data_IF_561722130809
#
_entry.id   IF_561722130809
#
_cell.length_a   1.000
_cell.length_b   1.000
_cell.length_c   1.000
_cell.angle_alpha   90.00
_cell.angle_beta   90.00
_cell.angle_gamma   90.00
#
_symmetry.space_group_name_H-M   'P 1'
#
loop_
_entity.id
_entity.type
_entity.pdbx_description
1 polymer ?
#
# COMPACT_ATOMS: atom_id res chain seq x y z
N UNK A 1 -24.73 6.95 -14.79
CA UNK A 1 -23.75 5.87 -15.28
C UNK A 1 -22.80 7.04 -15.20
N UNK A 2 -21.69 6.69 -14.87
CA UNK A 2 -20.09 7.88 -14.51
C UNK A 2 -19.88 8.04 -16.14
N UNK A 3 -19.28 9.35 -16.13
CA UNK A 3 -18.70 9.97 -17.07
C UNK A 3 -17.25 9.31 -17.54
N UNK A 4 -16.95 8.58 -18.26
CA UNK A 4 -15.98 8.00 -18.53
C UNK A 4 -14.87 9.18 -18.61
N UNK A 5 -14.29 9.60 -17.63
CA UNK A 5 -12.40 10.52 -17.78
C UNK A 5 -11.65 9.47 -18.39
N UNK A 6 -11.54 10.26 -19.83
CA UNK A 6 -10.42 9.32 -20.38
C UNK A 6 -9.37 9.82 -19.91
N UNK A 7 -8.40 8.75 -20.03
CA UNK A 7 -6.57 8.62 -19.41
C UNK A 7 -5.98 9.69 -20.66
N UNK A 8 -5.41 10.36 -20.91
CA UNK A 8 -4.74 10.94 -21.70
C UNK A 8 -3.04 10.65 -21.46
N UNK A 9 -2.47 10.19 -22.76
CA UNK A 9 -1.06 10.61 -22.84
C UNK A 9 -0.82 11.96 -22.86
N UNK A 10 0.09 12.73 -21.99
CA UNK A 10 0.84 14.03 -22.47
C UNK A 10 2.65 13.80 -21.76
N UNK A 11 3.05 15.15 -22.81
CA UNK A 11 4.46 15.24 -22.34
C UNK A 11 4.97 16.10 -21.66
N UNK A 12 5.78 15.72 -20.80
CA UNK A 12 6.05 17.06 -20.10
C UNK A 12 7.76 17.72 -20.24
N UNK A 13 8.32 18.82 -20.48
CA UNK A 13 9.57 19.25 -20.85
C UNK A 13 9.60 19.95 -19.97
N UNK A 14 11.17 19.96 -19.27
CA UNK A 14 11.93 20.74 -18.77
C UNK A 14 13.40 20.13 -17.69
N UNK A 15 13.67 20.46 -16.79
CA UNK A 15 14.55 20.11 -15.98
C UNK A 15 13.90 19.63 -14.60
N UNK A 16 14.96 18.26 -14.60
CA UNK A 16 14.48 17.43 -13.05
C UNK A 16 14.58 18.47 -11.57
N UNK A 17 13.81 19.36 -11.85
CA UNK A 17 13.57 20.17 -10.07
C UNK A 17 13.47 19.83 -9.00
N UNK A 18 12.85 18.61 -8.97
CA UNK A 18 13.46 17.84 -7.54
C UNK A 18 12.70 16.25 -7.64
N UNK A 19 13.78 15.37 -7.16
CA UNK A 19 13.75 13.86 -7.20
C UNK A 19 13.65 13.26 -5.95
N UNK A 20 12.57 12.79 -5.19
CA UNK A 20 12.60 11.73 -4.36
C UNK A 20 11.97 10.56 -4.51
N UNK A 21 13.10 9.48 -4.51
CA UNK A 21 13.41 7.75 -4.53
C UNK A 21 12.95 7.52 -3.21
N UNK A 22 11.75 6.58 -3.33
CA UNK A 22 11.29 5.51 -1.76
C UNK A 22 12.58 4.49 -1.72
N UNK A 23 12.48 4.94 -0.26
CA UNK A 23 12.99 3.74 0.50
C UNK A 23 11.75 2.65 0.97
N UNK A 24 12.37 1.32 1.00
CA UNK A 24 13.46 0.61 -0.04
C UNK A 24 13.52 0.81 -1.14
N UNK A 25 14.37 0.91 -1.69
CA UNK A 25 14.79 1.34 -3.15
C UNK A 25 14.39 0.21 -3.91
N UNK A 26 14.63 -0.99 -3.46
CA UNK A 26 14.05 -2.24 -3.95
C UNK A 26 12.61 -2.50 -4.77
N UNK A 27 11.50 -1.15 -4.00
CA UNK A 27 10.53 -1.11 -4.45
C UNK A 27 9.84 0.20 -5.76
N UNK A 28 11.54 0.78 -6.31
CA UNK A 28 11.67 1.61 -7.30
C UNK A 28 10.61 2.40 -7.42
N UNK A 29 9.70 2.99 -6.51
CA UNK A 29 8.94 4.17 -6.49
C UNK A 29 9.94 5.32 -6.22
N UNK A 30 9.07 6.50 -7.29
CA UNK A 30 10.01 7.62 -7.60
C UNK A 30 8.79 8.96 -7.55
N UNK A 31 9.16 9.96 -7.33
CA UNK A 31 8.40 11.51 -7.63
C UNK A 31 9.16 11.87 -8.38
N UNK A 32 8.84 12.56 -9.44
CA UNK A 32 9.63 13.69 -9.86
C UNK A 32 9.17 14.88 -10.26
N UNK A 33 9.72 16.26 -10.14
CA UNK A 33 8.76 17.59 -10.38
C UNK A 33 10.05 17.94 -11.74
N UNK A 34 9.16 17.94 -12.96
CA UNK A 34 9.50 18.24 -14.29
C UNK A 34 8.91 19.88 -14.82
N UNK A 35 9.95 20.55 -14.69
CA UNK A 35 9.34 22.32 -14.94
C UNK A 35 8.06 22.60 -14.62
N UNK A 36 8.59 22.28 -12.94
CA UNK A 36 6.98 22.47 -12.06
C UNK A 36 6.01 21.33 -12.18
N UNK A 37 6.23 20.43 -13.16
CA UNK A 37 4.78 19.15 -13.15
C UNK A 37 4.94 18.12 -11.93
N UNK A 38 4.62 17.67 -11.28
CA UNK A 38 4.58 16.75 -10.68
C UNK A 38 4.27 15.22 -11.61
N UNK A 39 5.05 14.30 -11.12
CA UNK A 39 5.29 12.92 -11.97
C UNK A 39 5.36 11.46 -10.93
N UNK A 40 4.85 10.42 -11.17
CA UNK A 40 4.72 9.54 -10.29
C UNK A 40 5.30 8.09 -10.92
N UNK A 41 6.34 7.98 -10.64
CA UNK A 41 6.79 6.25 -11.39
C UNK A 41 6.87 5.15 -10.38
N UNK A 42 7.42 4.43 -10.99
CA UNK A 42 7.25 2.68 -10.62
C UNK A 42 8.97 1.72 -11.69
N UNK A 43 10.00 1.88 -10.76
CA UNK A 43 11.35 1.61 -11.79
C UNK A 43 10.93 -0.26 -11.58
N UNK A 44 11.63 -1.08 -11.98
CA UNK A 44 12.16 -2.32 -12.25
C UNK A 44 13.66 -2.15 -11.74
N UNK A 45 14.32 -1.87 -12.79
CA UNK A 45 15.67 -1.71 -12.55
C UNK A 45 16.37 -0.52 -11.80
N UNK A 46 17.16 -0.52 -10.84
CA UNK A 46 18.13 0.65 -10.22
C UNK A 46 18.78 1.31 -10.91
N UNK A 47 19.01 0.79 -12.12
CA UNK A 47 20.05 1.73 -13.39
C UNK A 47 19.22 2.50 -13.71
N UNK A 48 17.59 2.55 -14.03
CA UNK A 48 16.83 3.86 -14.34
C UNK A 48 16.86 4.90 -13.28
N UNK A 49 16.56 4.33 -11.64
CA UNK A 49 16.59 5.45 -10.79
C UNK A 49 18.17 6.00 -11.11
N UNK A 50 19.54 5.20 -11.14
CA UNK A 50 20.65 6.03 -11.22
C UNK A 50 20.48 7.01 -12.50
N UNK A 51 20.07 6.88 -13.85
CA UNK A 51 19.68 7.65 -14.65
C UNK A 51 18.69 9.06 -14.27
N UNK A 52 17.57 8.74 -13.43
CA UNK A 52 17.24 9.60 -13.22
C UNK A 52 17.85 10.91 -11.90
N UNK A 53 18.59 10.52 -11.51
CA UNK A 53 19.22 11.20 -10.57
C UNK A 53 20.53 11.95 -11.58
N UNK A 54 21.23 11.32 -11.87
CA UNK A 54 22.08 11.82 -12.71
C UNK A 54 21.63 13.09 -13.33
N UNK A 55 20.45 12.86 -14.50
CA UNK A 55 20.09 14.06 -15.23
C UNK A 55 19.70 14.71 -14.16
N UNK A 56 19.16 14.31 -12.90
CA UNK A 56 18.58 15.94 -12.04
C UNK A 56 19.76 16.65 -11.79
N UNK A 57 21.23 16.02 -10.96
CA UNK A 57 21.80 16.66 -10.51
C UNK A 57 22.67 17.34 -11.97
N UNK A 58 23.07 16.81 -13.05
CA UNK A 58 23.42 17.44 -14.01
C UNK A 58 22.71 18.67 -14.20
N UNK A 59 21.13 19.16 -14.09
CA UNK A 59 20.06 19.56 -14.58
C UNK A 59 19.86 19.79 -16.23
N UNK A 60 20.09 18.39 -16.35
CA UNK A 60 19.79 18.25 -17.96
C UNK A 60 18.24 17.94 -18.12
N UNK A 61 17.76 19.14 -19.35
CA UNK A 61 16.95 18.95 -19.87
C UNK A 61 16.04 17.84 -20.29
N UNK A 62 15.24 17.46 -19.59
CA UNK A 62 14.16 16.06 -20.42
C UNK A 62 12.84 16.29 -20.63
N UNK A 63 12.60 15.28 -21.28
CA UNK A 63 11.46 15.03 -21.89
C UNK A 63 10.98 13.93 -21.67
N UNK A 64 9.87 14.04 -20.72
CA UNK A 64 8.93 12.91 -20.09
C UNK A 64 7.63 12.42 -20.73
N UNK A 65 6.92 11.55 -21.16
CA UNK A 65 5.74 10.54 -21.14
C UNK A 65 5.19 10.16 -20.09
N UNK A 66 4.29 11.56 -20.12
CA UNK A 66 3.60 10.70 -18.61
C UNK A 66 1.99 9.91 -19.24
N UNK A 67 0.79 9.52 -18.37
CA UNK A 67 -0.30 9.15 -18.64
C UNK A 67 -1.08 9.74 -17.15
N UNK A 68 -2.47 10.50 -17.71
CA UNK A 68 -2.74 11.07 -16.75
C UNK A 68 -4.09 9.96 -16.25
N UNK A 69 -4.47 9.82 -15.13
CA UNK A 69 -5.49 9.04 -14.64
C UNK A 69 -6.60 10.49 -14.17
N UNK A 70 -8.05 9.84 -14.54
CA UNK A 70 -8.69 10.87 -14.36
C UNK A 70 -9.53 11.44 -13.18
N UNK A 71 -9.15 10.34 -12.27
CA UNK A 71 -10.13 10.49 -11.03
C UNK A 71 -9.32 11.22 -10.19
N UNK A 72 -7.61 11.81 -9.98
CA UNK A 72 -7.19 12.29 -9.18
C UNK A 72 -6.23 13.63 -10.19
N UNK A 73 -5.87 13.03 -11.09
CA UNK A 73 -4.67 14.18 -12.11
C UNK A 73 -3.70 13.81 -11.74
N UNK A 74 -3.24 12.67 -11.53
CA UNK A 74 -1.83 11.81 -11.26
C UNK A 74 -1.76 11.77 -12.46
N UNK A 75 0.18 11.87 -12.79
CA UNK A 75 0.63 11.87 -13.77
C UNK A 75 1.52 10.31 -13.43
N UNK A 76 1.40 9.56 -13.97
CA UNK A 76 2.23 8.21 -14.12
C UNK A 76 3.31 8.45 -15.14
N UNK A 77 4.13 8.10 -14.92
CA UNK A 77 5.90 7.88 -15.60
C UNK A 77 5.26 7.14 -16.87
N UNK A 78 5.49 6.96 -18.10
CA UNK A 78 5.71 5.96 -18.55
C UNK A 78 7.21 5.61 -19.82
N UNK A 79 7.84 7.08 -20.09
CA UNK A 79 9.08 6.80 -20.46
C UNK A 79 10.27 8.46 -19.96
N UNK A 80 11.37 8.60 -20.70
CA UNK A 80 11.88 9.42 -20.62
C UNK A 80 12.98 9.82 -21.60
N UNK A 81 12.98 10.74 -22.13
CA UNK A 81 14.43 11.72 -23.19
C UNK A 81 15.01 12.92 -22.93
N UNK A 82 16.72 12.53 -22.80
CA UNK A 82 17.49 13.72 -22.32
C UNK A 82 18.06 14.70 -23.77
N UNK A 83 18.03 15.68 -23.15
CA UNK A 83 18.78 16.86 -24.52
C UNK A 83 20.35 15.70 -24.86
N UNK A 84 20.83 15.50 -23.87
CA UNK A 84 22.37 14.51 -24.17
C UNK A 84 22.29 13.19 -23.53
N UNK A 85 22.54 12.02 -24.14
CA UNK A 85 22.87 11.06 -23.16
C UNK A 85 21.51 10.17 -23.39
N UNK A 86 21.48 8.85 -22.34
CA UNK A 86 20.78 8.10 -22.46
C UNK A 86 19.53 8.30 -21.86
N UNK A 87 18.00 7.85 -22.38
CA UNK A 87 16.56 8.19 -22.11
C UNK A 87 16.25 6.59 -21.36
N UNK A 88 15.21 6.56 -20.86
CA UNK A 88 14.27 5.60 -20.33
C UNK A 88 13.01 5.35 -21.33
N UNK A 89 13.62 4.13 -21.69
CA UNK A 89 12.41 3.47 -22.79
C UNK A 89 10.72 3.43 -22.19
N UNK A 90 9.74 3.49 -22.82
CA UNK A 90 8.75 2.68 -22.11
C UNK A 90 8.62 1.18 -22.15
N UNK A 91 8.03 0.96 -20.99
CA UNK A 91 7.63 -0.29 -20.92
C UNK A 91 6.32 -1.02 -22.02
N UNK A 92 7.03 -1.74 -23.35
CA UNK A 92 5.80 -1.45 -24.15
C UNK A 92 4.44 -2.57 -23.54
N UNK A 93 3.58 -2.08 -23.98
CA UNK A 93 2.58 -3.13 -23.74
C UNK A 93 2.29 -4.60 -24.04
N UNK A 94 2.76 -4.78 -24.87
CA UNK A 94 2.88 -6.24 -25.34
C UNK A 94 3.92 -7.16 -24.61
N UNK A 95 5.23 -6.51 -23.86
CA UNK A 95 5.72 -7.42 -23.05
C UNK A 95 4.56 -7.64 -21.23
N UNK A 96 3.99 -6.15 -21.40
CA UNK A 96 3.34 -6.38 -20.12
C UNK A 96 2.28 -7.68 -20.29
N UNK A 97 1.68 -7.13 -21.09
CA UNK A 97 0.39 -8.42 -21.90
C UNK A 97 1.04 -9.69 -21.89
N UNK A 98 2.33 -9.65 -22.48
CA UNK A 98 3.01 -11.43 -22.56
C UNK A 98 2.87 -11.94 -20.98
N UNK A 99 3.89 -11.17 -20.25
CA UNK A 99 3.77 -11.51 -19.14
C UNK A 99 3.06 -11.46 -18.27
N UNK A 100 2.06 -11.02 -18.15
CA UNK A 100 0.42 -11.03 -17.24
C UNK A 100 -0.15 -12.54 -17.72
N UNK A 101 -0.35 -12.87 -18.86
CA UNK A 101 -0.90 -13.85 -19.20
C UNK A 101 -0.18 -15.20 -19.17
N UNK A 102 1.11 -15.31 -19.09
CA UNK A 102 1.96 -16.25 -18.64
C UNK A 102 1.35 -16.55 -17.26
N UNK A 103 1.74 -15.25 -15.97
CA UNK A 103 1.23 -15.27 -15.12
C UNK A 103 0.04 -15.73 -14.55
N UNK A 104 -1.19 -15.88 -15.21
CA UNK A 104 -2.45 -16.26 -15.57
C UNK A 104 -2.43 -18.08 -15.59
N UNK A 105 -1.66 -17.90 -16.34
CA UNK A 105 -1.72 -19.56 -17.02
C UNK A 105 -1.27 -20.32 -16.03
N UNK A 106 -0.17 -20.16 -15.48
CA UNK A 106 0.77 -20.77 -14.96
C UNK A 106 -0.30 -20.93 -13.30
N UNK A 107 -0.99 -19.57 -12.77
CA UNK A 107 -1.93 -19.47 -11.63
C UNK A 107 -3.17 -20.29 -11.81
N UNK A 108 -3.47 -20.31 -13.01
CA UNK A 108 -4.84 -21.12 -13.75
C UNK A 108 -4.65 -22.56 -13.27
N UNK A 109 -3.22 -23.00 -13.60
CA UNK A 109 -2.57 -24.17 -13.94
C UNK A 109 -2.61 -25.10 -12.76
N UNK A 110 -1.67 -24.48 -11.86
CA UNK A 110 -1.71 -24.87 -10.60
C UNK A 110 -3.51 -25.06 -9.47
N UNK A 111 -3.64 -23.78 -10.08
CA UNK A 111 -5.04 -24.21 -8.82
C UNK A 111 -6.26 -25.26 -9.35
N UNK A 112 -6.06 -25.99 -10.96
CA UNK A 112 -6.62 -26.97 -11.52
C UNK A 112 -5.97 -28.29 -10.88
N UNK A 113 -5.01 -28.31 -11.23
CA UNK A 113 -3.68 -29.19 -10.52
C UNK A 113 -4.01 -29.80 -9.06
N UNK A 114 -4.10 -28.65 -8.20
CA UNK A 114 -4.51 -28.19 -6.88
C UNK A 114 -5.99 -28.85 -6.43
N UNK A 115 -6.86 -28.33 -7.32
CA UNK A 115 -8.42 -28.98 -6.70
C UNK A 115 -8.47 -30.15 -7.40
N UNK A 116 -7.91 -30.69 -8.70
CA UNK A 116 -8.64 -32.26 -9.30
C UNK A 116 -7.71 -32.93 -7.94
N UNK A 117 -6.49 -32.96 -8.04
CA UNK A 117 -5.67 -33.54 -6.51
C UNK A 117 -6.78 -33.58 -5.45
N UNK A 118 -7.27 -32.58 -4.79
CA UNK A 118 -8.40 -32.19 -3.85
C UNK A 118 -9.44 -33.36 -4.30
N UNK A 119 -10.20 -33.59 -5.03
CA UNK A 119 -11.25 -34.15 -5.80
C UNK A 119 -10.48 -35.78 -5.74
N UNK A 120 -8.89 -36.05 -5.44
CA UNK A 120 -8.85 -37.35 -5.37
C UNK A 120 -8.74 -38.06 -4.07
N UNK A 121 -8.72 -37.32 -2.65
CA UNK A 121 -8.63 -37.01 -1.62
C UNK A 121 -9.84 -37.84 -0.68
N UNK A 122 -10.28 -38.70 -0.72
CA UNK A 122 -10.98 -39.46 0.41
C UNK A 122 -10.88 -38.78 1.66
N UNK A 123 -12.41 -38.49 2.26
CA UNK A 123 -11.68 -38.08 3.68
C UNK A 123 -11.89 -38.87 5.03
N UNK A 124 -11.42 -40.06 4.48
CA UNK A 124 -11.44 -41.61 5.35
C UNK A 124 -10.18 -41.62 6.90
N UNK A 125 -9.32 -40.33 6.87
CA UNK A 125 -7.91 -40.55 7.16
C UNK A 125 -7.94 -38.90 7.51
N UNK A 126 -7.25 -38.77 8.73
CA UNK A 126 -6.58 -37.52 8.88
C UNK A 126 -5.61 -36.69 7.97
N UNK A 127 -5.04 -37.47 7.65
CA UNK A 127 -3.85 -36.91 6.87
C UNK A 127 -4.43 -36.57 5.67
N UNK A 128 -5.68 -37.45 5.03
CA UNK A 128 -6.13 -36.87 3.75
C UNK A 128 -6.75 -35.48 3.78
N UNK A 129 -7.41 -35.46 5.27
CA UNK A 129 -7.90 -33.96 5.24
C UNK A 129 -7.15 -33.14 5.56
N UNK A 130 -6.01 -33.47 6.15
CA UNK A 130 -4.95 -32.14 5.81
C UNK A 130 -4.44 -32.05 4.55
N UNK A 131 -3.92 -32.98 3.68
CA UNK A 131 -3.76 -32.99 2.45
C UNK A 131 -4.48 -31.78 1.31
N UNK A 132 -5.93 -32.07 1.73
CA UNK A 132 -7.38 -31.48 1.32
C UNK A 132 -7.21 -30.20 1.40
N UNK A 133 -6.72 -30.06 2.64
CA UNK A 133 -6.68 -28.20 3.16
C UNK A 133 -5.93 -27.38 2.70
N UNK A 134 -4.53 -28.04 2.86
CA UNK A 134 -3.25 -27.76 1.92
C UNK A 134 -3.85 -27.76 0.35
N UNK A 135 -4.17 -28.48 -0.36
CA UNK A 135 -4.19 -28.23 -2.22
C UNK A 135 -5.40 -27.35 -2.28
N UNK A 136 -6.40 -27.44 -1.33
CA UNK A 136 -7.58 -25.99 -1.39
C UNK A 136 -6.90 -24.82 -1.11
N UNK A 137 -5.94 -24.67 -0.41
CA UNK A 137 -5.14 -23.32 0.01
C UNK A 137 -4.10 -23.30 -1.10
N UNK A 138 -3.38 -24.18 -1.61
CA UNK A 138 -2.46 -23.42 -2.60
C UNK A 138 -3.57 -23.56 -4.08
N UNK A 139 -4.93 -23.76 -4.31
CA UNK A 139 -5.58 -23.84 -5.51
C UNK A 139 -5.98 -21.95 -5.17
N UNK A 140 -6.52 -21.89 -3.68
CA UNK A 140 -7.17 -19.89 -3.92
C UNK A 140 -5.67 -19.41 -3.54
N UNK A 141 -4.94 -19.61 -3.26
CA UNK A 141 -3.51 -18.67 -3.75
C UNK A 141 -3.43 -18.71 -5.35
N UNK A 142 -3.17 -19.82 -5.46
CA UNK A 142 -2.84 -19.42 -7.37
C UNK A 142 -4.25 -18.94 -7.67
N UNK A 143 -5.54 -19.02 -7.77
CA UNK A 143 -6.41 -17.98 -7.89
C UNK A 143 -6.04 -16.71 -7.61
N UNK A 144 -5.98 -16.23 -6.74
CA UNK A 144 -5.64 -14.67 -5.82
C UNK A 144 -4.94 -14.19 -7.43
N UNK A 145 -3.49 -15.09 -7.20
CA UNK A 145 -2.22 -14.59 -8.09
C UNK A 145 -2.94 -14.20 -9.43
N UNK A 146 -3.72 -15.58 -9.95
CA UNK A 146 -4.03 -15.19 -11.39
C UNK A 146 -4.72 -14.02 -10.96
N UNK A 147 -6.35 -13.98 -10.22
CA UNK A 147 -7.37 -12.15 -10.14
C UNK A 147 -6.71 -11.48 -10.40
N UNK A 148 -5.11 -11.20 -9.35
CA UNK A 148 -4.60 -10.03 -9.50
C UNK A 148 -3.90 -9.79 -10.84
N UNK A 149 -3.54 -10.56 -11.45
CA UNK A 149 -2.82 -10.55 -13.03
C UNK A 149 -3.83 -10.12 -13.99
N UNK A 150 -5.14 -10.89 -14.25
CA UNK A 150 -6.70 -10.75 -14.66
C UNK A 150 -6.26 -8.97 -14.75
N UNK A 151 -6.81 -8.55 -13.24
CA UNK A 151 -7.44 -7.16 -12.31
C UNK A 151 -6.38 -6.31 -13.60
N UNK A 152 -5.05 -6.06 -13.34
CA UNK A 152 -3.99 -5.90 -14.12
C UNK A 152 -4.19 -5.83 -15.54
N UNK A 153 -4.31 -6.93 -16.30
CA UNK A 153 -4.88 -7.04 -17.17
C UNK A 153 -6.39 -6.25 -18.07
N UNK A 154 -7.36 -6.10 -17.25
CA UNK A 154 -8.16 -5.23 -17.34
C UNK A 154 -7.84 -3.95 -17.55
N UNK A 155 -7.29 -3.61 -16.03
CA UNK A 155 -6.93 -1.96 -16.07
C UNK A 155 -5.86 -1.55 -17.51
N UNK A 156 -4.81 -2.42 -17.92
CA UNK A 156 -4.15 -2.17 -19.25
C UNK A 156 -5.14 -1.96 -20.19
N UNK A 157 -6.20 -2.93 -20.48
CA UNK A 157 -7.27 -3.21 -21.47
C UNK A 157 -8.35 -1.54 -21.63
N UNK A 158 -8.35 -0.71 -20.34
CA UNK A 158 -9.06 0.49 -20.49
C UNK A 158 -7.96 1.43 -20.42
N UNK A 159 -6.42 1.32 -20.26
CA UNK A 159 -5.84 2.36 -20.53
C UNK A 159 -5.33 2.42 -22.08
N UNK A 160 -5.34 0.96 -22.29
CA UNK A 160 -4.83 0.64 -23.72
C UNK A 160 -4.28 1.45 -25.00
N UNK A 161 -5.63 2.60 -25.37
CA UNK A 161 -5.37 3.79 -25.86
C UNK A 161 -4.46 4.74 -25.63
N UNK A 162 -4.48 5.31 -24.19
CA UNK A 162 -3.13 6.40 -23.90
C UNK A 162 -1.61 5.50 -23.67
N UNK A 163 -1.56 4.36 -23.35
CA UNK A 163 -0.25 3.54 -23.56
C UNK A 163 -0.03 3.78 -24.53
N UNK A 164 -0.49 3.11 -25.93
CA UNK A 164 0.12 2.99 -26.98
C UNK A 164 -0.07 4.36 -28.12
N UNK A 165 -0.36 5.82 -27.37
CA UNK A 165 -0.36 6.74 -27.90
C UNK A 165 0.54 7.03 -27.15
N UNK A 166 1.78 7.15 -25.58
CA UNK A 166 2.34 7.14 -25.41
C UNK A 166 3.53 6.72 -25.78
N UNK A 167 3.85 5.16 -26.63
CA UNK A 167 4.49 4.73 -27.27
C UNK A 167 5.04 5.08 -28.53
N UNK A 168 3.46 5.86 -29.04
CA UNK A 168 4.24 6.23 -30.22
C UNK A 168 4.84 7.52 -30.44
N UNK A 169 4.26 8.63 -29.11
CA UNK A 169 5.19 9.93 -29.27
C UNK A 169 6.42 9.87 -28.78
N UNK A 170 6.70 8.32 -28.26
CA UNK A 170 7.97 8.53 -27.69
C UNK A 170 9.05 8.10 -28.61
N UNK A 171 8.42 7.31 -29.99
CA UNK A 171 9.04 6.86 -31.25
C UNK A 171 8.79 8.04 -32.04
N UNK A 172 8.24 9.13 -32.35
CA UNK A 172 8.44 10.24 -33.08
C UNK A 172 9.34 11.48 -32.48
N UNK A 173 9.06 11.39 -31.26
CA UNK A 173 9.79 12.77 -30.04
C UNK A 173 11.36 12.26 -29.79
N UNK A 174 11.89 10.62 -30.21
CA UNK A 174 12.98 10.21 -30.03
C UNK A 174 14.10 11.07 -31.03
N UNK A 175 13.76 11.25 -31.91
CA UNK A 175 14.93 12.33 -32.55
C UNK A 175 14.26 13.94 -32.43
N UNK A 176 13.65 14.37 -31.84
CA UNK A 176 13.38 15.27 -32.08
C UNK A 176 14.09 16.18 -31.01
N UNK A 177 15.04 17.39 -31.40
CA UNK A 177 15.71 17.82 -30.23
C UNK A 177 14.53 18.74 -28.73
N UNK A 178 15.03 18.78 -27.26
CA UNK A 178 14.39 19.22 -26.80
C UNK A 178 15.06 20.55 -26.67
N UNK A 179 14.00 21.49 -26.13
CA UNK A 179 13.91 22.97 -26.02
C UNK A 179 14.58 23.57 -24.98
N UNK A 180 16.01 24.20 -24.82
CA UNK A 180 16.01 24.27 -23.49
C UNK A 180 15.93 25.58 -23.46
N UNK A 181 14.66 25.57 -22.41
CA UNK A 181 14.41 26.39 -21.72
C UNK A 181 14.68 27.39 -20.55
N UNK A 182 14.79 28.59 -20.40
CA UNK A 182 15.66 29.67 -19.33
C UNK A 182 15.39 28.69 -17.86
N UNK A 183 16.25 28.69 -17.25
CA UNK A 183 16.18 28.30 -15.55
C UNK A 183 14.13 29.38 -14.92
N UNK A 184 13.44 28.50 -14.96
CA UNK A 184 13.00 28.85 -13.72
C UNK A 184 13.74 28.76 -12.69
N UNK A 185 13.50 29.83 -11.78
CA UNK A 185 13.66 29.68 -10.42
C UNK A 185 13.28 28.93 -9.20
N UNK A 186 13.68 27.96 -8.92
CA UNK A 186 12.77 27.39 -7.86
C UNK A 186 12.93 28.06 -6.92
N UNK A 187 11.41 27.70 -6.60
CA UNK A 187 10.83 28.64 -5.17
C UNK A 187 11.44 28.06 -4.27
N UNK A 188 11.98 29.32 -3.66
CA UNK A 188 12.32 29.23 -2.38
C UNK A 188 11.61 28.33 -1.17
N UNK A 189 12.46 27.32 -1.34
CA UNK A 189 11.38 26.39 -0.13
C UNK A 189 11.23 27.03 1.29
N UNK A 190 10.04 26.95 1.98
CA UNK A 190 9.59 27.19 2.90
C UNK A 190 10.57 27.46 3.96
N UNK A 191 10.49 28.09 4.51
CA UNK A 191 11.88 28.81 5.95
C UNK A 191 11.89 26.89 6.48
N UNK A 192 12.64 26.83 7.18
CA UNK A 192 12.94 25.40 7.98
C UNK A 192 12.08 25.56 9.54
N UNK A 193 11.07 25.82 9.96
CA UNK A 193 9.99 25.46 10.51
C UNK A 193 10.50 24.22 11.34
N UNK A 194 12.21 23.58 12.22
CA UNK A 194 12.53 22.96 13.23
C UNK A 194 12.42 22.80 14.38
N UNK A 195 11.76 22.21 14.70
CA UNK A 195 11.12 22.31 16.31
C UNK A 195 11.05 21.12 16.61
N UNK A 196 10.94 21.16 18.10
CA UNK A 196 10.17 20.00 19.12
C UNK A 196 9.08 20.94 20.22
N UNK A 197 7.83 19.72 20.16
CA UNK A 197 7.40 20.14 21.06
C UNK A 197 6.19 19.03 21.99
N UNK A 198 6.99 19.32 23.10
CA UNK A 198 5.97 18.15 24.09
C UNK A 198 4.60 18.11 24.44
N UNK A 199 3.75 17.48 24.31
CA UNK A 199 2.13 17.30 24.86
C UNK A 199 1.87 16.08 25.94
N UNK A 200 2.09 16.92 27.23
CA UNK A 200 1.90 16.65 28.09
C UNK A 200 0.64 16.57 29.30
N UNK A 201 -0.36 16.59 28.30
CA UNK A 201 -1.75 16.27 28.68
C UNK A 201 -2.04 15.47 29.29
N UNK A 202 -1.82 13.61 28.82
CA UNK A 202 -2.11 12.80 29.39
C UNK A 202 -0.74 11.71 29.57
N UNK A 203 -0.61 10.93 30.28
CA UNK A 203 0.19 9.60 30.03
C UNK A 203 0.02 8.74 28.86
N UNK A 204 0.61 8.38 27.95
CA UNK A 204 2.21 8.72 27.62
C UNK A 204 1.75 9.86 26.73
N UNK A 205 2.92 10.98 27.22
CA UNK A 205 3.37 11.82 26.82
C UNK A 205 3.64 11.92 25.39
N UNK A 206 3.46 13.27 24.58
CA UNK A 206 3.63 12.46 22.71
C UNK A 206 4.78 13.73 22.55
N UNK A 207 5.52 13.48 21.96
CA UNK A 207 6.60 14.48 21.63
C UNK A 207 6.47 14.74 20.37
N UNK A 208 6.13 16.00 19.77
CA UNK A 208 6.30 16.20 18.35
C UNK A 208 7.35 17.10 17.91
N UNK A 209 7.83 16.47 16.66
CA UNK A 209 9.08 16.80 16.04
C UNK A 209 9.05 17.25 14.33
N UNK A 210 9.58 18.70 14.14
CA UNK A 210 9.78 18.99 12.75
C UNK A 210 10.91 18.90 12.50
N UNK A 211 11.45 18.55 11.37
CA UNK A 211 12.07 18.51 10.18
C UNK A 211 12.22 17.81 8.95
N UNK A 212 13.67 17.65 8.46
CA UNK A 212 13.98 16.90 7.49
C UNK A 212 14.45 15.59 7.62
N UNK A 213 13.58 14.23 7.23
CA UNK A 213 14.15 13.27 7.31
C UNK A 213 15.85 12.93 6.74
N UNK A 214 16.90 12.40 7.33
CA UNK A 214 17.97 12.17 7.55
C UNK A 214 18.24 10.51 7.72
N UNK A 215 19.80 9.95 6.90
CA UNK A 215 19.88 8.98 7.60
C UNK A 215 19.02 7.48 7.26
N UNK A 216 17.66 7.93 6.03
CA UNK A 216 16.78 6.94 6.01
C UNK A 216 17.06 5.34 5.72
N UNK A 217 17.06 4.50 6.53
CA UNK A 217 16.86 2.97 6.12
C UNK A 217 15.42 2.13 6.34
N UNK A 218 15.88 1.39 5.84
CA UNK A 218 14.89 0.46 6.06
C UNK A 218 15.11 -1.11 6.17
N UNK A 219 14.96 -1.91 7.61
CA UNK A 219 15.31 -3.24 7.47
C UNK A 219 14.00 -4.12 7.42
N UNK A 220 13.83 -4.41 6.57
CA UNK A 220 12.79 -6.08 6.16
C UNK A 220 13.10 -6.71 7.37
N UNK A 221 11.85 -7.14 8.34
CA UNK A 221 12.22 -8.60 9.34
C UNK A 221 11.64 -9.29 8.78
N UNK A 222 11.75 -10.57 7.96
CA UNK A 222 11.02 -11.63 7.71
C UNK A 222 10.45 -12.08 8.42
N UNK A 223 9.58 -12.55 8.49
CA UNK A 223 8.36 -13.32 9.33
C UNK A 223 8.97 -14.50 10.08
N UNK A 224 9.25 -14.57 11.35
CA UNK A 224 9.42 -16.53 11.67
C UNK A 224 8.10 -16.46 11.76
N UNK A 225 8.26 -18.07 12.60
CA UNK A 225 7.31 -18.92 11.90
C UNK A 225 5.81 -18.65 12.86
N UNK A 226 5.84 -17.49 13.95
CA UNK A 226 5.24 -17.24 14.90
C UNK A 226 4.83 -15.34 14.76
N UNK A 227 6.05 -14.57 13.93
CA UNK A 227 5.60 -13.42 14.38
C UNK A 227 5.19 -12.62 12.52
N UNK A 228 4.42 -11.60 12.54
CA UNK A 228 4.45 -10.99 11.23
C UNK A 228 5.75 -10.35 10.81
N UNK A 229 5.49 -10.46 9.77
CA UNK A 229 6.92 -9.24 8.54
C UNK A 229 6.50 -8.20 8.91
N UNK A 230 7.59 -6.94 8.96
CA UNK A 230 7.91 -5.65 9.78
C UNK A 230 9.05 -5.57 8.93
N UNK A 231 8.40 -3.88 8.24
CA UNK A 231 9.04 -3.30 7.87
C UNK A 231 9.36 -1.63 8.63
N UNK A 232 11.08 -2.28 9.39
CA UNK A 232 11.36 -1.07 10.30
C UNK A 232 12.09 0.16 9.54
N UNK A 233 11.68 0.91 9.13
CA UNK A 233 11.95 2.43 9.01
C UNK A 233 12.98 2.88 10.06
N UNK A 234 14.09 3.28 10.01
CA UNK A 234 15.29 4.06 10.76
C UNK A 234 15.49 5.39 10.24
N UNK A 235 15.13 6.56 11.56
CA UNK A 235 15.76 7.66 10.11
C UNK A 235 16.10 8.87 11.35
N UNK A 236 16.57 9.94 11.13
CA UNK A 236 17.23 10.91 11.86
C UNK A 236 16.06 12.21 11.56
N UNK A 237 15.31 12.64 12.52
CA UNK A 237 15.00 14.35 12.01
C UNK A 237 15.78 15.30 13.19
N UNK A 238 16.13 16.55 12.70
CA UNK A 238 17.51 17.06 13.96
C UNK A 238 18.06 16.10 14.73
N UNK A 239 18.03 16.39 15.77
CA UNK A 239 19.14 15.54 16.52
C UNK A 239 18.36 14.27 17.22
N UNK A 240 16.94 14.06 16.97
CA UNK A 240 16.45 12.41 17.20
C UNK A 240 16.54 11.71 16.47
N UNK A 241 17.15 10.39 16.74
CA UNK A 241 17.33 8.96 16.12
C UNK A 241 15.50 8.72 16.49
N UNK A 242 14.96 7.96 15.19
CA UNK A 242 13.53 7.80 15.19
C UNK A 242 13.36 6.35 14.67
N UNK A 243 12.56 5.63 14.80
CA UNK A 243 12.14 4.29 14.68
C UNK A 243 10.68 4.54 13.96
N UNK A 244 10.10 4.00 12.91
CA UNK A 244 8.54 3.48 12.90
C UNK A 244 8.46 2.27 12.52
N UNK A 245 7.19 1.53 12.53
CA UNK A 245 7.43 0.45 12.18
C UNK A 245 5.96 0.26 11.67
N UNK A 246 6.46 -0.32 10.51
CA UNK A 246 5.24 -1.37 9.48
C UNK A 246 4.64 -2.03 9.25
N UNK A 247 3.44 -2.73 9.52
CA UNK A 247 3.08 -4.10 8.99
C UNK A 247 3.10 -4.63 7.70
N UNK A 248 4.24 -5.65 7.04
CA UNK A 248 4.00 -5.57 5.50
C UNK A 248 2.93 -6.28 4.95
N UNK A 249 2.13 -6.93 5.99
CA UNK A 249 1.20 -7.70 5.96
C UNK A 249 -0.64 -7.00 5.89
N UNK A 250 -1.46 -7.82 5.55
CA UNK A 250 -2.93 -7.28 5.92
C UNK A 250 -3.62 -6.07 5.61
N UNK A 251 -2.66 -5.32 4.48
CA UNK A 251 -3.36 -4.71 3.36
C UNK A 251 -2.74 -2.86 3.55
N UNK A 252 -2.17 -2.60 5.00
CA UNK A 252 -1.67 -1.73 5.40
C UNK A 252 -0.76 -1.38 4.09
N UNK A 253 -1.12 0.25 4.19
CA UNK A 253 -0.21 0.84 3.16
C UNK A 253 1.63 0.68 3.30
N UNK A 254 2.31 0.73 2.43
CA UNK A 254 3.80 1.45 2.51
C UNK A 254 4.04 2.85 2.35
N UNK A 255 4.51 2.88 3.30
CA UNK A 255 4.64 4.77 3.35
C UNK A 255 5.88 5.12 2.18
N UNK A 256 5.45 5.97 1.18
CA UNK A 256 6.39 6.84 0.42
C UNK A 256 7.06 7.85 1.25
N UNK A 257 8.68 7.22 1.65
CA UNK A 257 9.14 8.08 2.73
C UNK A 257 10.94 8.15 1.56
N UNK A 258 11.17 9.72 1.26
CA UNK A 258 12.71 9.69 0.88
C UNK A 258 13.47 10.67 1.98
N UNK A 259 14.63 10.20 1.41
CA UNK A 259 15.61 11.27 2.05
C UNK A 259 15.67 12.39 1.85
N UNK A 260 15.81 13.82 2.80
CA UNK A 260 15.77 14.80 2.84
C UNK A 260 13.82 15.52 2.66
N UNK A 261 13.11 14.58 2.75
CA UNK A 261 11.65 15.24 2.80
C UNK A 261 10.83 15.49 3.93
N UNK A 262 10.45 17.05 4.19
CA UNK A 262 10.10 17.26 5.37
C UNK A 262 8.77 16.98 5.86
N UNK A 263 8.94 16.81 7.46
CA UNK A 263 8.15 15.90 7.91
C UNK A 263 7.79 16.20 9.60
N UNK A 264 6.39 15.99 10.07
CA UNK A 264 5.82 16.04 11.15
C UNK A 264 5.88 14.82 11.87
N UNK A 265 6.50 14.96 13.32
CA UNK A 265 6.01 13.75 14.00
C UNK A 265 5.68 13.29 14.96
N UNK A 266 4.61 12.56 15.47
CA UNK A 266 3.89 12.35 16.67
C UNK A 266 5.43 10.97 17.52
N UNK A 267 5.63 11.19 18.31
CA UNK A 267 6.55 9.87 18.85
C UNK A 267 6.53 10.41 20.09
N UNK A 268 7.49 9.28 20.83
CA UNK A 268 6.52 8.13 21.96
C UNK A 268 6.40 9.03 22.99
N UNK A 269 6.80 9.82 24.06
CA UNK A 269 7.80 10.43 24.11
C UNK A 269 9.03 9.91 25.50
N UNK A 270 8.26 8.85 25.56
CA UNK A 270 9.52 8.57 26.82
C UNK A 270 10.82 7.42 26.34
N UNK A 271 11.33 6.49 27.18
CA UNK A 271 12.12 5.72 26.65
C UNK A 271 11.43 4.61 26.96
N UNK A 272 11.61 3.25 25.91
CA UNK A 272 11.29 2.30 26.86
C UNK A 272 12.44 1.38 27.17
N UNK A 273 12.63 0.17 28.39
CA UNK A 273 13.69 -0.80 28.39
C UNK A 273 13.69 -1.80 27.06
N UNK A 274 14.88 -1.58 26.63
CA UNK A 274 15.20 -2.79 25.80
C UNK A 274 15.04 -2.35 24.42
N UNK A 275 14.41 -1.26 24.11
CA UNK A 275 13.85 -0.84 22.83
C UNK A 275 15.23 -0.06 22.09
N UNK A 276 16.13 0.31 22.60
CA UNK A 276 17.21 0.93 21.84
C UNK A 276 17.47 2.41 22.37
N UNK A 277 18.11 3.14 21.52
CA UNK A 277 18.06 4.85 21.99
C UNK A 277 17.02 5.30 21.02
N UNK A 278 16.84 5.26 19.98
CA UNK A 278 15.65 5.20 19.12
C UNK A 278 14.24 5.88 19.38
N UNK A 279 13.87 6.64 19.17
CA UNK A 279 12.71 7.34 19.61
C UNK A 279 11.30 6.73 18.56
N UNK A 280 10.72 5.96 19.02
CA UNK A 280 9.26 5.15 18.42
C UNK A 280 8.38 6.01 17.60
N UNK A 281 7.71 6.20 16.81
CA UNK A 281 7.01 6.88 15.92
C UNK A 281 5.91 6.76 15.99
N UNK A 282 4.72 7.51 16.56
CA UNK A 282 3.49 6.73 16.37
C UNK A 282 2.69 6.92 15.00
N UNK A 283 3.22 8.35 14.42
CA UNK A 283 2.35 8.74 13.27
C UNK A 283 3.71 9.65 12.81
N UNK A 284 3.52 10.01 11.39
CA UNK A 284 4.28 11.00 10.55
C UNK A 284 3.39 11.35 9.20
N UNK A 285 3.43 12.88 8.80
CA UNK A 285 2.73 13.72 8.38
C UNK A 285 4.50 14.17 7.34
N UNK A 286 4.04 13.49 6.20
CA UNK A 286 5.19 14.10 5.11
C UNK A 286 4.87 15.22 4.33
N UNK A 287 5.30 16.61 4.74
CA UNK A 287 4.71 17.60 4.22
C UNK A 287 5.00 17.84 2.80
N UNK A 288 5.42 16.87 1.73
CA UNK A 288 5.83 17.43 0.68
C UNK A 288 4.94 16.51 -0.59
N UNK A 289 3.91 15.85 0.14
CA UNK A 289 2.82 14.82 -0.54
C UNK A 289 1.36 14.92 0.55
N UNK A 290 1.73 15.62 1.83
CA UNK A 290 0.72 15.74 2.42
C UNK A 290 0.00 14.47 2.74
N UNK A 291 1.04 13.07 2.61
CA UNK A 291 0.48 11.81 3.36
C UNK A 291 0.68 11.55 4.93
N UNK A 292 -0.48 11.20 5.43
CA UNK A 292 0.27 11.09 6.99
C UNK A 292 0.02 9.68 6.91
N UNK A 293 1.37 9.01 7.73
CA UNK A 293 1.08 7.43 8.05
C UNK A 293 1.04 7.38 9.47
N UNK A 294 0.16 6.70 9.93
CA UNK A 294 -0.33 6.25 10.76
C UNK A 294 0.03 4.79 11.77
N UNK A 295 0.94 4.43 12.76
CA UNK A 295 1.45 3.45 12.84
C UNK A 295 0.54 2.33 14.20
N UNK A 296 -0.41 1.18 13.49
CA UNK A 296 -1.20 0.41 14.33
C UNK A 296 -0.89 -0.31 15.28
N UNK A 297 -0.56 -1.52 14.23
CA UNK A 297 -0.20 -2.95 14.27
C UNK A 297 0.85 -3.00 15.30
N UNK A 298 1.93 -3.15 15.11
CA UNK A 298 3.13 -3.07 16.13
C UNK A 298 2.85 -2.66 17.50
N UNK A 299 2.61 -1.80 17.53
CA UNK A 299 2.36 -1.05 19.36
C UNK A 299 1.61 -1.98 19.85
N UNK A 300 0.32 -2.49 19.06
CA UNK A 300 -0.23 -3.68 19.60
C UNK A 300 0.53 -4.80 20.33
N UNK A 301 1.55 -5.55 19.85
CA UNK A 301 2.06 -6.67 19.48
C UNK A 301 3.03 -6.63 20.60
N UNK A 302 3.75 -5.61 20.46
CA UNK A 302 5.27 -4.84 21.53
C UNK A 302 4.81 -3.75 22.76
N UNK A 303 4.00 -3.30 22.55
CA UNK A 303 4.20 -2.24 23.53
C UNK A 303 2.59 -1.73 23.99
N UNK A 304 1.80 -2.97 24.80
CA UNK A 304 0.51 -2.74 25.16
C UNK A 304 0.21 -1.54 25.83
N UNK A 305 0.63 -1.11 27.01
CA UNK A 305 0.55 -0.11 27.87
C UNK A 305 0.60 1.87 26.93
N UNK A 306 1.20 1.97 25.63
CA UNK A 306 1.54 2.52 25.41
C UNK A 306 0.92 3.10 23.66
N UNK A 307 0.19 1.37 23.53
CA UNK A 307 -0.66 1.28 22.20
C UNK A 307 -1.29 2.34 21.59
N UNK A 308 -1.58 2.34 20.26
CA UNK A 308 -3.21 3.18 19.83
C UNK A 308 -3.89 2.05 19.59
N UNK A 309 -5.26 1.90 19.11
CA UNK A 309 -6.03 0.89 18.37
C UNK A 309 -5.36 0.37 17.73
N UNK A 310 -5.36 -1.17 17.73
CA UNK A 310 -4.68 -2.17 16.85
C UNK A 310 -5.34 -2.83 15.50
N UNK A 311 -6.79 -1.57 15.12
CA UNK A 311 -6.79 -1.33 13.73
C UNK A 311 -7.74 -0.31 13.49
N UNK A 312 -7.03 0.32 12.49
CA UNK A 312 -7.31 1.54 11.99
C UNK A 312 -8.21 1.49 12.31
N UNK A 313 -9.81 3.32 12.15
CA UNK A 313 -10.61 3.38 11.45
C UNK A 313 -11.14 2.63 10.00
N UNK A 314 -10.40 3.43 9.15
CA UNK A 314 -9.86 3.06 8.03
C UNK A 314 -10.23 1.95 7.77
N UNK A 315 -9.84 0.96 8.41
CA UNK A 315 -9.32 -0.47 7.60
C UNK A 315 -10.46 -1.73 7.95
N UNK A 316 -11.06 -1.23 9.31
CA UNK A 316 -12.35 -2.01 10.02
C UNK A 316 -13.80 -2.26 8.87
N UNK A 317 -13.98 -1.64 8.23
CA UNK A 317 -15.23 -1.49 7.21
C UNK A 317 -14.43 -2.68 6.15
N UNK A 318 -13.15 -2.12 5.32
CA UNK A 318 -12.64 -3.01 4.33
C UNK A 318 -12.88 -4.71 5.07
N UNK A 319 -11.92 -4.44 6.27
CA UNK A 319 -11.75 -5.77 7.01
C UNK A 319 -13.26 -6.80 7.41
N UNK A 320 -14.42 -5.76 7.69
CA UNK A 320 -15.47 -6.87 8.23
C UNK A 320 -15.80 -7.16 6.60
N UNK A 321 -15.77 -6.35 5.37
CA UNK A 321 -16.47 -6.43 4.23
C UNK A 321 -15.37 -7.66 3.21
N UNK A 322 -14.22 -7.86 3.95
CA UNK A 322 -13.44 -8.97 3.28
C UNK A 322 -13.78 -10.18 3.97
N UNK A 323 -13.88 -10.41 4.56
CA UNK A 323 -14.07 -11.31 6.17
C UNK A 323 -15.63 -12.02 5.78
N UNK A 324 -16.36 -11.16 5.23
CA UNK A 324 -17.85 -11.50 4.86
C UNK A 324 -18.21 -11.67 3.54
N UNK A 325 -16.97 -11.23 2.64
CA UNK A 325 -17.10 -11.76 1.57
C UNK A 325 -16.10 -13.09 1.12
N UNK A 326 -15.20 -13.25 1.97
CA UNK A 326 -14.35 -14.98 2.02
C UNK A 326 -15.26 -16.04 3.00
N UNK A 327 -15.92 -15.73 3.74
CA UNK A 327 -17.42 -16.63 4.35
C UNK A 327 -18.17 -17.08 3.34
N UNK A 328 -18.90 -15.58 2.64
CA UNK A 328 -19.58 -16.18 1.30
C UNK A 328 -19.39 -17.02 0.59
N UNK A 329 -17.85 -17.03 0.04
CA UNK A 329 -16.92 -17.47 -1.28
C UNK A 329 -16.83 -18.95 -0.39
N UNK A 330 -16.16 -19.14 0.71
CA UNK A 330 -16.06 -20.30 1.57
C UNK A 330 -17.93 -21.39 1.78
N UNK A 331 -18.68 -20.31 1.55
CA UNK A 331 -20.53 -21.25 1.53
C UNK A 331 -20.41 -21.71 0.18
N UNK A 332 -20.16 -20.79 -0.49
CA UNK A 332 -20.53 -21.18 -2.16
C UNK A 332 -19.64 -22.19 -2.50
N UNK A 333 -18.65 -22.27 -1.49
CA UNK A 333 -17.52 -23.57 -2.52
C UNK A 333 -18.55 -25.05 -1.83
N UNK A 334 -18.83 -24.63 -0.61
CA UNK A 334 -19.40 -25.72 0.20
C UNK A 334 -20.97 -26.27 -0.69
N UNK A 335 -21.50 -25.35 -1.04
CA UNK A 335 -22.63 -25.66 -2.09
C UNK A 335 -22.54 -26.06 -3.22
N UNK A 336 -21.47 -25.52 -3.84
CA UNK A 336 -21.15 -26.51 -5.13
C UNK A 336 -20.29 -27.95 -4.89
N UNK A 337 -19.61 -28.18 -4.01
CA UNK A 337 -19.31 -29.54 -3.44
C UNK A 337 -20.70 -30.50 -3.10
N UNK A 338 -21.20 -29.85 -2.56
CA UNK A 338 -22.93 -30.72 -2.28
C UNK A 338 -23.36 -30.79 -3.65
N UNK A 339 -23.61 -30.02 -4.59
CA UNK A 339 -24.28 -30.47 -5.93
C UNK A 339 -23.82 -30.90 -6.43
N UNK A 340 -22.84 -31.36 -6.37
CA UNK A 340 -21.55 -32.38 -7.07
C UNK A 340 -21.30 -33.62 -7.05
N UNK A 341 -21.87 -33.94 -5.26
CA UNK A 341 -21.76 -34.85 -4.64
C UNK A 341 -22.69 -35.89 -5.29
N UNK A 342 -22.57 -37.23 -5.16
CA UNK A 342 -22.87 -38.54 -6.73
C UNK A 342 -23.96 -39.20 -5.99
N UNK A 343 -24.35 -38.61 -4.58
CA UNK A 343 -25.08 -39.46 -3.92
C UNK A 343 -26.48 -39.12 -4.04
N UNK A 344 -27.86 -39.67 -4.33
CA UNK A 344 -28.85 -39.29 -4.19
C UNK A 344 -29.67 -38.59 -2.77
N UNK A 345 -29.37 -39.17 -1.68
CA UNK A 345 -29.26 -38.86 -0.28
C UNK A 345 -28.43 -38.03 0.04
N UNK A 346 -27.66 -37.74 -0.55
CA UNK A 346 -26.96 -36.37 0.17
C UNK A 346 -27.69 -34.96 -0.59
N UNK A 347 -28.09 -35.24 -1.76
CA UNK A 347 -28.92 -34.13 -2.68
C UNK A 347 -29.92 -33.76 -1.84
N UNK A 348 -30.99 -34.57 -1.04
CA UNK A 348 -31.94 -34.35 -0.34
C UNK A 348 -31.74 -33.35 0.77
N UNK A 349 -30.74 -33.75 1.48
CA UNK A 349 -30.34 -32.68 2.76
C UNK A 349 -29.29 -31.87 2.30
N UNK A 350 -28.70 -31.60 1.29
CA UNK A 350 -27.82 -30.81 0.53
C UNK A 350 -28.39 -29.03 0.72
N UNK A 351 -29.26 -28.38 0.56
CA UNK A 351 -30.12 -27.09 1.63
C UNK A 351 -30.17 -27.29 2.77
N UNK A 352 -30.60 -27.96 3.68
CA UNK A 352 -30.42 -28.00 5.17
C UNK A 352 -29.05 -28.00 5.41
N UNK A 353 -28.16 -28.57 5.22
CA UNK A 353 -26.75 -28.66 5.41
C UNK A 353 -26.22 -27.47 4.84
N UNK A 354 -26.45 -26.68 3.52
CA UNK A 354 -25.54 -25.53 3.79
C UNK A 354 -26.45 -24.36 4.63
N UNK A 355 -27.73 -24.21 4.53
CA UNK A 355 -28.26 -23.29 5.68
C UNK A 355 -27.85 -23.21 6.82
N UNK A 356 -27.36 -24.77 7.31
CA UNK A 356 -26.87 -24.94 9.07
C UNK A 356 -25.34 -24.25 9.22
N UNK A 357 -24.33 -24.34 7.62
CA UNK A 357 -23.19 -24.11 7.53
C UNK A 357 -23.29 -22.52 7.38
N UNK A 358 -24.07 -21.76 6.43
CA UNK A 358 -24.34 -20.47 6.31
C UNK A 358 -24.69 -19.94 7.60
N UNK A 359 -25.37 -20.12 8.20
CA UNK A 359 -25.48 -20.14 10.10
C UNK A 359 -24.35 -19.75 10.46
N UNK A 360 -23.56 -21.00 10.74
CA UNK A 360 -22.20 -21.01 11.54
C UNK A 360 -21.44 -19.80 10.93
N UNK A 361 -21.41 -19.67 9.75
CA UNK A 361 -20.44 -18.63 9.09
C UNK A 361 -20.77 -17.07 9.26
N UNK A 362 -22.00 -16.76 9.22
CA UNK A 362 -22.76 -16.06 10.31
C UNK A 362 -22.57 -15.30 11.46
N UNK A 363 -22.42 -16.59 12.33
CA UNK A 363 -22.24 -16.42 13.68
C UNK A 363 -21.15 -15.98 14.39
N UNK A 364 -19.56 -16.68 13.37
CA UNK A 364 -18.62 -16.64 13.20
C UNK A 364 -17.59 -15.17 12.90
N UNK A 365 -18.74 -14.68 11.93
CA UNK A 365 -18.81 -13.15 11.55
C UNK A 365 -19.38 -12.02 12.56
N UNK A 366 -20.30 -11.89 12.94
CA UNK A 366 -21.02 -11.58 14.25
C UNK A 366 -20.14 -11.27 15.33
N UNK A 367 -19.69 -12.28 15.55
CA UNK A 367 -18.10 -12.79 16.68
C UNK A 367 -16.95 -11.96 16.71
N UNK A 368 -16.88 -11.29 15.15
CA UNK A 368 -15.81 -10.66 15.64
C UNK A 368 -16.46 -9.31 14.90
N UNK A 369 -17.62 -8.90 14.26
CA UNK A 369 -18.24 -8.04 13.91
C UNK A 369 -18.70 -6.95 14.85
N UNK A 370 -19.50 -7.48 15.92
CA UNK A 370 -19.94 -6.86 17.62
C UNK A 370 -19.44 -6.09 18.12
N UNK A 371 -18.63 -7.06 18.39
CA UNK A 371 -17.27 -5.84 19.22
C UNK A 371 -16.76 -5.22 19.20
N UNK A 372 -16.55 -4.75 17.42
CA UNK A 372 -15.74 -3.47 16.83
C UNK A 372 -17.08 -2.58 16.64
N UNK A 373 -18.14 -2.45 16.51
CA UNK A 373 -18.67 -1.88 16.47
C UNK A 373 -19.80 -1.37 17.54
N UNK A 374 -19.66 -2.35 18.74
CA UNK A 374 -19.88 -1.97 20.01
C UNK A 374 -19.00 -0.54 20.28
N UNK A 375 -17.29 -1.06 19.89
CA UNK A 375 -16.47 -0.55 20.46
C UNK A 375 -16.62 1.18 19.85
N UNK A 376 -16.91 1.29 18.79
CA UNK A 376 -17.01 2.45 18.01
C UNK A 376 -18.32 3.58 18.26
N UNK A 377 -18.87 2.60 18.23
CA UNK A 377 -20.59 3.61 19.02
C UNK A 377 -20.03 4.33 20.32
N UNK A 378 -19.77 3.01 21.12
CA UNK A 378 -19.21 3.51 22.42
C UNK A 378 -18.32 4.88 22.49
N UNK A 379 -17.30 4.71 21.62
CA UNK A 379 -16.41 6.19 21.11
C UNK A 379 -17.18 7.39 20.86
N UNK A 380 -17.99 7.17 20.18
CA UNK A 380 -19.01 7.74 18.95
C UNK A 380 -19.65 8.79 20.46
N UNK A 381 -20.19 7.92 21.30
CA UNK A 381 -21.06 8.53 22.54
C UNK A 381 -19.87 8.49 23.38
N UNK A 382 -18.79 9.48 23.38
CA UNK A 382 -17.96 10.34 23.94
C UNK A 382 -17.40 9.45 25.12
N UNK A 383 -17.38 7.70 25.17
CA UNK A 383 -16.71 7.15 26.24
C UNK A 383 -15.25 6.31 26.08
N UNK A 384 -14.89 7.13 25.06
CA UNK A 384 -13.27 6.53 24.53
C UNK A 384 -12.46 5.44 25.31
N UNK A 385 -12.00 4.60 25.20
CA UNK A 385 -10.90 3.36 26.07
C UNK A 385 -9.84 4.16 26.21
N UNK A 386 -8.66 3.47 26.78
CA UNK A 386 -7.06 4.11 27.03
C UNK A 386 -6.57 4.10 25.30
N UNK A 387 -6.95 2.91 24.71
CA UNK A 387 -6.20 3.38 23.69
C UNK A 387 -6.66 4.42 22.20
N UNK A 388 -8.05 4.47 22.47
CA UNK A 388 -8.80 5.30 21.88
C UNK A 388 -7.91 6.93 22.15
N UNK A 389 -8.27 7.16 23.62
CA UNK A 389 -7.68 8.69 23.82
C UNK A 389 -6.42 8.75 23.43
N UNK A 390 -5.35 7.49 23.17
CA UNK A 390 -4.10 7.49 23.14
C UNK A 390 -3.88 8.00 21.30
N UNK A 391 -4.90 7.33 20.10
CA UNK A 391 -5.14 7.90 18.79
C UNK A 391 -5.28 9.08 18.90
N UNK A 392 -6.83 9.79 19.44
CA UNK A 392 -7.26 11.03 19.53
C UNK A 392 -5.82 12.38 19.96
N UNK A 393 -5.15 12.11 20.52
CA UNK A 393 -4.27 12.65 20.89
C UNK A 393 -2.92 12.40 19.61
N UNK A 394 -2.63 11.51 19.36
CA UNK A 394 -1.60 11.72 18.11
C UNK A 394 -2.51 12.15 16.82
N UNK A 395 -3.50 12.11 16.75
CA UNK A 395 -4.82 13.28 15.59
C UNK A 395 -4.28 14.37 15.70
N UNK A 396 -4.68 15.28 17.27
CA UNK A 396 -4.39 16.23 17.89
C UNK A 396 -3.02 16.80 17.66
N UNK A 397 -2.01 15.94 17.74
CA UNK A 397 -0.56 16.30 18.21
C UNK A 397 0.23 16.62 16.65
N UNK A 398 -0.46 15.76 15.29
CA UNK A 398 -0.34 16.16 13.64
C UNK A 398 -1.57 16.95 13.35
N UNK A 399 -1.99 18.01 13.81
CA UNK A 399 -3.60 18.75 13.44
C UNK A 399 -4.29 18.09 12.21
N UNK A 400 -4.50 16.93 12.38
CA UNK A 400 -5.29 15.72 11.79
C UNK A 400 -6.58 15.66 11.89
N UNK A 401 -7.58 16.96 12.93
CA UNK A 401 -9.16 16.77 13.21
C UNK A 401 -9.13 15.52 14.03
N UNK A 402 -9.92 14.70 13.91
CA UNK A 402 -10.86 13.95 14.77
C UNK A 402 -10.27 12.32 13.94
N UNK A 403 -10.18 10.83 14.73
CA UNK A 403 -9.88 9.78 13.77
C UNK A 403 -11.49 9.71 12.76
N UNK A 404 -12.87 9.87 13.60
CA UNK A 404 -14.01 9.94 12.64
C UNK A 404 -14.41 10.68 11.55
N UNK A 405 -13.41 11.96 11.52
CA UNK A 405 -13.38 12.30 10.44
C UNK A 405 -11.92 13.84 10.48
N UNK A 406 -10.90 12.54 9.56
CA UNK A 406 -9.94 13.48 9.10
C UNK A 406 -9.66 14.56 7.86
N UNK A 407 -8.64 15.40 8.40
CA UNK A 407 -8.42 16.29 7.80
C UNK A 407 -7.79 15.90 6.57
N UNK A 408 -7.08 14.92 6.73
CA UNK A 408 -6.27 14.71 5.35
C UNK A 408 -6.27 13.11 5.36
N UNK A 409 -5.81 12.50 4.50
CA UNK A 409 -5.22 10.96 4.07
C UNK A 409 -4.86 10.58 4.69
N UNK A 410 -5.01 9.50 5.77
CA UNK A 410 -4.87 8.86 6.40
C UNK A 410 -4.41 7.23 5.62
N UNK A 411 -2.42 7.00 5.96
CA UNK A 411 -2.77 5.93 5.08
C UNK A 411 -2.26 4.90 6.35
N UNK A 412 -2.79 4.21 6.88
CA UNK A 412 -2.54 3.27 7.98
C UNK A 412 -1.59 2.18 8.02
N UNK A 413 -0.37 2.36 8.80
CA UNK A 413 1.11 1.62 8.34
C UNK A 413 1.28 0.90 9.28
#
# INVERSE_FOLDING_TARGET
MPKRKNTIAATVEGRIDKLRVAVPLVRGQVYLRVGGVPVNGAFEDPADIRTLRGLALQATPVRVGVIEDGAHGLRHFSWLSAAGGGGIAPRYYVDQRRRAWRSIGIGLAVAVAAAGGACLLDLSSFAQVLALVVALTVALVALLLAGFSLHGLWHNRLHRSAILRSEARYRELLKTPIAVAPPTEAPAGPAQDEGETLVTDAAPEILVVRGALASLTHEARPSSRTTPSYGIYRFQVGARRCVMYVAENFGDAMPFLAEGDRVELAAYAGQLAGAGPDQLVYGLRNLEDDRVYVCHHYFRGAFTDIAPVGVGLGQRVPLLRLLAVLLVFSWLVVVAVLATSGSPSSREQAPELAAVVFAFLLVAWLCVALPLLFLDARWRMGRPTRRQRILERIYRALGLGTPFAPTAVIEEV
#
